data_IF_157196292749
#
_entry.id   IF_157196292749
#
_cell.length_a   1.000
_cell.length_b   1.000
_cell.length_c   1.000
_cell.angle_alpha   90.00
_cell.angle_beta   90.00
_cell.angle_gamma   90.00
#
_symmetry.space_group_name_H-M   'P 1'
#
loop_
_entity.id
_entity.type
_entity.pdbx_description
1 polymer ?
#
# COMPACT_ATOMS: atom_id res chain seq x y z
N UNK A 1 0.20 4.37 -13.26
CA UNK A 1 -0.90 3.64 -12.11
C UNK A 1 -1.09 2.41 -12.82
N UNK A 2 -0.44 1.09 -12.73
CA UNK A 2 -0.67 -0.26 -13.36
C UNK A 2 -1.66 -1.07 -12.91
N UNK A 3 -2.12 -0.75 -11.86
CA UNK A 3 -2.95 -1.84 -10.58
C UNK A 3 -4.12 -1.09 -10.15
N UNK A 4 -4.70 -0.25 -10.76
CA UNK A 4 -5.59 0.52 -10.35
C UNK A 4 -6.81 -0.37 -10.05
N UNK A 5 -8.40 -0.23 -9.27
CA UNK A 5 -9.37 -1.46 -9.22
C UNK A 5 -8.84 -2.03 -8.41
N UNK A 6 -7.54 -2.74 -8.39
CA UNK A 6 -6.98 -4.29 -7.59
C UNK A 6 -6.53 -4.05 -6.49
N UNK A 7 -6.75 -5.64 -5.81
CA UNK A 7 -6.06 -5.82 -4.41
C UNK A 7 -4.86 -6.45 -4.41
N UNK A 8 -3.59 -5.61 -4.09
CA UNK A 8 -2.49 -6.08 -4.10
C UNK A 8 -2.29 -6.76 -2.85
N UNK A 9 -1.86 -7.95 -2.35
CA UNK A 9 -1.01 -8.27 -0.89
C UNK A 9 0.32 -7.87 -0.47
N UNK A 10 0.30 -7.17 0.35
CA UNK A 10 1.39 -7.01 1.38
C UNK A 10 2.91 -7.80 0.75
N UNK A 11 2.76 -9.03 0.84
CA UNK A 11 4.09 -9.75 0.01
C UNK A 11 3.98 -9.49 -1.44
N UNK A 12 2.72 -9.20 -2.06
CA UNK A 12 3.25 -8.47 -3.82
C UNK A 12 3.89 -7.20 -3.69
N UNK A 13 3.35 -6.63 -2.78
CA UNK A 13 3.90 -5.03 -2.73
C UNK A 13 5.48 -4.83 -2.29
N UNK A 14 5.83 -5.86 -1.38
CA UNK A 14 7.06 -5.67 -0.95
C UNK A 14 8.07 -6.54 -1.56
N UNK A 15 7.66 -7.24 -2.67
CA UNK A 15 8.71 -8.05 -3.62
C UNK A 15 8.38 -7.43 -4.75
N UNK A 16 7.76 -6.54 -5.27
CA UNK A 16 7.68 -5.60 -6.06
C UNK A 16 8.72 -4.21 -6.17
N UNK A 17 8.95 -3.92 -4.64
CA UNK A 17 9.23 -2.65 -4.46
C UNK A 17 10.78 -2.77 -3.53
N UNK A 18 10.58 -3.72 -3.01
CA UNK A 18 12.07 -3.80 -2.29
C UNK A 18 12.67 -5.41 -2.85
N UNK A 19 11.73 -6.29 -3.59
CA UNK A 19 12.69 -7.18 -3.96
C UNK A 19 12.12 -8.64 -3.34
N UNK A 20 12.11 -9.47 -3.82
CA UNK A 20 11.84 -11.34 -3.39
C UNK A 20 12.99 -11.49 -2.17
N UNK A 21 14.55 -11.07 -2.06
CA UNK A 21 15.57 -11.00 -1.02
C UNK A 21 15.57 -10.28 -0.16
N UNK A 22 14.62 -9.37 -0.16
CA UNK A 22 13.83 -8.29 1.12
C UNK A 22 14.00 -9.23 2.82
N UNK A 23 14.39 -9.34 3.46
CA UNK A 23 14.46 -9.71 4.91
C UNK A 23 14.25 -8.81 5.72
N UNK A 24 12.96 -8.55 5.81
CA UNK A 24 12.76 -7.28 6.80
C UNK A 24 10.67 -8.04 6.91
N UNK A 25 10.35 -7.04 7.72
CA UNK A 25 8.77 -7.51 7.58
C UNK A 25 7.89 -6.26 7.07
N UNK A 26 6.62 -6.68 6.50
CA UNK A 26 5.94 -6.16 5.85
C UNK A 26 5.22 -4.92 6.46
N UNK A 27 6.15 -4.49 7.92
CA UNK A 27 5.15 -3.29 8.45
C UNK A 27 6.04 -2.01 7.72
N UNK A 28 7.39 -2.01 7.31
CA UNK A 28 7.82 -1.11 6.23
C UNK A 28 7.00 -0.68 5.28
N UNK A 29 6.23 -1.71 4.91
CA UNK A 29 5.13 -1.28 3.92
C UNK A 29 4.24 0.00 4.35
N UNK A 30 3.92 -0.83 5.58
CA UNK A 30 2.31 0.33 5.82
C UNK A 30 3.43 2.00 6.62
N UNK A 31 4.26 1.74 6.40
CA UNK A 31 4.99 3.22 7.15
C UNK A 31 4.92 4.25 5.79
N UNK A 32 5.43 3.22 4.38
CA UNK A 32 5.50 4.08 3.13
C UNK A 32 3.66 4.21 2.98
N UNK A 33 2.75 3.34 2.75
CA UNK A 33 1.89 3.77 2.65
C UNK A 33 1.08 4.86 3.28
N UNK A 34 1.51 5.03 4.80
CA UNK A 34 0.87 6.54 6.09
C UNK A 34 1.53 7.61 5.23
N UNK A 35 2.99 6.97 4.50
CA UNK A 35 4.04 8.83 4.21
C UNK A 35 3.47 9.02 2.72
N UNK A 36 2.56 8.17 1.68
CA UNK A 36 1.93 8.38 0.60
C UNK A 36 0.78 8.92 0.58
N UNK A 37 -0.37 8.84 2.25
CA UNK A 37 -1.51 9.21 2.48
C UNK A 37 -1.81 10.60 2.74
N UNK A 38 -0.30 10.63 3.36
CA UNK A 38 -0.34 12.15 4.08
C UNK A 38 0.14 13.26 2.66
N UNK A 39 0.69 12.61 1.63
CA UNK A 39 1.01 13.98 0.46
C UNK A 39 -0.05 13.43 -0.08
N UNK A 40 -1.21 12.55 -0.83
CA UNK A 40 -2.34 12.62 -2.02
C UNK A 40 -3.53 12.58 -1.17
N UNK A 41 -4.20 12.17 0.02
CA UNK A 41 -5.38 12.28 0.61
C UNK A 41 -5.60 13.26 0.94
N UNK A 42 -6.31 14.15 1.00
CA UNK A 42 -7.79 15.11 1.70
C UNK A 42 -7.31 15.05 3.09
N UNK A 43 -8.11 13.97 3.17
CA UNK A 43 -7.91 12.83 4.96
C UNK A 43 -7.24 12.20 4.78
N UNK A 44 -6.01 12.13 5.49
CA UNK A 44 -5.14 10.61 5.53
C UNK A 44 -5.59 9.17 6.89
N UNK A 45 -6.58 10.03 6.96
CA UNK A 45 -7.21 9.00 8.32
C UNK A 45 -8.70 8.51 7.84
N UNK A 46 -9.28 9.32 7.14
CA UNK A 46 -10.35 8.66 5.54
C UNK A 46 -9.87 8.33 4.48
N UNK A 47 -9.08 7.37 3.87
CA UNK A 47 -8.52 7.90 2.60
C UNK A 47 -9.30 6.90 1.48
N UNK A 48 -9.60 7.88 0.06
CA UNK A 48 -10.02 7.36 -0.54
C UNK A 48 -9.35 6.86 -1.99
N UNK A 49 -8.35 7.25 -1.68
CA UNK A 49 -7.20 6.68 -3.14
C UNK A 49 -6.78 5.46 -2.63
N UNK A 50 -6.21 5.39 -1.38
CA UNK A 50 -5.32 4.25 -1.27
C UNK A 50 -6.15 3.50 -0.20
N UNK A 51 -7.04 2.35 0.01
CA UNK A 51 -7.53 1.80 0.81
C UNK A 51 -6.98 0.80 1.27
N UNK A 52 -7.49 0.74 2.36
CA UNK A 52 -6.77 -0.37 3.00
C UNK A 52 -8.28 -1.64 2.96
N UNK A 53 -7.60 -2.89 2.76
CA UNK A 53 -7.96 -4.33 2.74
C UNK A 53 -7.20 -5.32 3.90
N UNK A 54 -8.07 -5.35 4.77
CA UNK A 54 -7.81 -5.59 6.42
C UNK A 54 -7.85 -7.23 5.98
N UNK A 55 -6.16 -7.90 6.55
CA UNK A 55 -6.00 -8.44 6.72
C UNK A 55 -5.01 -9.12 5.18
N UNK A 56 -5.48 -8.43 3.99
CA UNK A 56 -4.66 -8.96 2.43
C UNK A 56 -3.57 -7.82 2.33
N UNK A 57 -3.91 -6.33 2.32
CA UNK A 57 -3.31 -5.02 1.72
C UNK A 57 -3.72 -3.80 1.10
N UNK A 58 -3.51 -3.75 0.32
CA UNK A 58 -4.14 -2.25 -0.27
C UNK A 58 -4.65 -2.31 -1.90
N UNK A 59 -5.22 -1.54 -2.11
CA UNK A 59 -6.22 -0.94 -3.43
C UNK A 59 -5.57 0.21 -3.61
N UNK A 60 -5.48 0.48 -4.67
CA UNK A 60 -5.58 2.02 -5.50
C UNK A 60 -7.42 2.26 -6.19
N UNK A 61 -7.86 3.22 -5.40
CA UNK A 61 -9.03 3.94 -6.16
C UNK A 61 -8.61 4.75 -6.87
N UNK A 62 -8.84 5.37 -7.70
CA UNK A 62 -9.15 7.02 -8.65
C UNK A 62 -10.19 7.79 -8.84
#
# INVERSE_FOLDING_TARGET
>A
MRNSGRVLTRVQLIDRVWGSDYVGDTKTLDVHIKRLRAKIEVDPANPIFIQTVRGLGYKLEL
#
